data_IF_866431465800
#
_entry.id   IF_866431465800
#
_cell.length_a   1.000
_cell.length_b   1.000
_cell.length_c   1.000
_cell.angle_alpha   90.00
_cell.angle_beta   90.00
_cell.angle_gamma   90.00
#
_symmetry.space_group_name_H-M   'P 1'
#
loop_
_entity.id
_entity.type
_entity.pdbx_description
1 polymer ?
#
# COMPACT_ATOMS: atom_id res chain seq x y z
N UNK A 1 -1.41 11.66 29.88
CA UNK A 1 -0.19 11.74 28.80
C UNK A 1 -0.68 12.80 27.56
N UNK A 2 -2.02 12.10 27.11
CA UNK A 2 -2.44 12.81 26.09
C UNK A 2 -2.94 14.13 26.14
N UNK A 3 -3.26 14.41 27.44
CA UNK A 3 -3.95 15.99 27.72
C UNK A 3 -2.51 17.09 27.79
N UNK A 4 -1.44 16.90 27.55
CA UNK A 4 -0.76 17.61 27.56
C UNK A 4 0.27 18.25 26.13
N UNK A 5 0.48 16.81 25.17
CA UNK A 5 0.96 17.36 23.79
C UNK A 5 -0.08 17.98 23.21
N UNK A 6 -1.33 17.98 23.38
CA UNK A 6 -2.09 18.74 22.50
C UNK A 6 -2.00 20.03 22.72
N UNK A 7 -1.73 20.47 23.70
CA UNK A 7 -1.34 21.99 24.02
C UNK A 7 0.01 22.70 24.01
N UNK A 8 1.22 21.42 23.59
CA UNK A 8 2.15 22.10 23.41
C UNK A 8 2.13 22.33 21.65
N UNK A 9 1.43 21.20 21.18
CA UNK A 9 0.74 21.39 19.41
C UNK A 9 0.58 22.62 19.32
N UNK A 10 -0.59 22.88 19.98
CA UNK A 10 -1.45 24.16 19.75
C UNK A 10 -0.27 25.61 20.05
N UNK A 11 0.04 25.77 21.39
CA UNK A 11 1.20 26.67 21.52
C UNK A 11 2.43 27.22 20.47
N UNK A 12 3.13 25.77 19.98
CA UNK A 12 3.73 25.85 18.93
C UNK A 12 3.52 26.31 17.49
N UNK A 13 2.10 26.24 17.24
CA UNK A 13 1.86 26.12 15.84
C UNK A 13 0.69 27.57 15.97
N UNK A 14 0.92 28.72 17.02
CA UNK A 14 -0.15 29.63 17.48
C UNK A 14 -1.04 29.88 16.74
N UNK A 15 -1.59 30.51 17.51
CA UNK A 15 -3.18 30.90 17.19
C UNK A 15 -3.21 31.96 16.12
N UNK A 16 -4.46 31.55 14.99
CA UNK A 16 -4.21 32.18 13.61
C UNK A 16 -4.08 31.63 12.76
N UNK A 17 -3.88 30.56 12.90
CA UNK A 17 -3.58 29.48 11.18
C UNK A 17 -4.64 29.47 10.14
N UNK A 18 -4.12 30.00 9.09
CA UNK A 18 -5.37 29.28 8.01
C UNK A 18 -5.86 28.39 7.72
N UNK A 19 -7.11 27.99 7.15
CA UNK A 19 -8.29 27.06 7.47
C UNK A 19 -7.44 26.03 7.17
N UNK A 20 -6.82 25.84 6.02
CA UNK A 20 -5.91 24.52 5.31
C UNK A 20 -5.34 23.90 6.20
N UNK A 21 -4.38 25.13 7.12
CA UNK A 21 -3.15 24.29 8.03
C UNK A 21 -3.84 23.89 9.45
N UNK A 22 -5.29 24.28 9.80
CA UNK A 22 -6.14 23.20 10.16
C UNK A 22 -6.60 22.45 10.38
N UNK A 23 -6.66 21.59 8.81
CA UNK A 23 -6.67 20.57 8.38
C UNK A 23 -5.56 19.68 8.58
N UNK A 24 -4.83 20.22 7.94
CA UNK A 24 -3.14 19.57 8.31
C UNK A 24 -3.12 18.99 9.50
N UNK A 25 -3.00 20.19 10.59
CA UNK A 25 -3.06 20.33 11.83
C UNK A 25 -3.82 19.01 12.74
N UNK A 26 -5.08 18.86 12.23
CA UNK A 26 -5.82 18.00 13.00
C UNK A 26 -5.43 16.88 12.20
N UNK A 27 -5.42 15.94 11.26
CA UNK A 27 -4.77 14.91 11.08
C UNK A 27 -3.51 14.37 11.50
N UNK A 28 -2.65 15.37 11.29
CA UNK A 28 -1.21 15.52 12.21
C UNK A 28 -1.27 14.58 13.73
N UNK A 29 -2.32 15.76 14.66
CA UNK A 29 -2.55 15.46 15.81
C UNK A 29 -3.49 14.08 16.17
N UNK A 30 -4.36 13.46 14.81
CA UNK A 30 -5.29 12.29 15.13
C UNK A 30 -3.93 11.25 14.53
N UNK A 31 -3.50 11.27 14.08
CA UNK A 31 -2.22 10.05 13.66
C UNK A 31 -1.30 10.17 15.10
N UNK A 32 -0.79 11.51 15.48
CA UNK A 32 0.42 11.45 16.51
C UNK A 32 -0.46 11.03 18.02
N UNK A 33 -1.08 11.66 18.42
CA UNK A 33 -1.84 11.38 19.94
C UNK A 33 -3.30 11.55 19.77
N UNK A 34 -4.07 10.93 18.62
CA UNK A 34 -5.16 9.95 18.48
C UNK A 34 -6.47 10.74 18.18
N UNK A 35 -7.42 10.68 18.10
CA UNK A 35 -8.23 11.73 17.46
C UNK A 35 -8.89 12.62 18.78
N UNK A 36 -9.19 13.88 18.13
CA UNK A 36 -10.16 14.83 19.19
C UNK A 36 -11.37 14.00 19.38
N UNK A 37 -12.18 14.71 20.80
CA UNK A 37 -13.31 14.46 21.38
C UNK A 37 -14.08 14.32 20.28
N UNK A 38 -15.22 13.85 19.57
CA UNK A 38 -16.15 14.03 18.59
C UNK A 38 -15.66 14.52 17.32
N UNK A 39 -14.17 13.97 16.89
CA UNK A 39 -14.00 13.86 15.84
C UNK A 39 -12.99 12.91 15.49
N UNK A 40 -13.34 12.04 14.17
CA UNK A 40 -12.70 10.72 14.10
C UNK A 40 -11.79 10.97 12.74
N UNK A 41 -10.88 10.78 12.79
CA UNK A 41 -9.77 10.71 11.37
C UNK A 41 -10.58 9.84 10.22
N UNK A 42 -10.16 10.38 9.15
CA UNK A 42 -10.55 9.47 8.19
C UNK A 42 -9.59 8.51 8.08
N UNK A 43 -10.52 7.38 7.57
CA UNK A 43 -9.61 6.04 8.00
C UNK A 43 -9.89 5.46 6.89
N UNK A 44 -9.05 4.38 6.04
CA UNK A 44 -8.56 3.76 5.18
C UNK A 44 -8.26 2.38 5.37
N UNK A 45 -9.77 1.44 5.17
CA UNK A 45 -9.14 -0.04 5.06
C UNK A 45 -8.36 -0.84 4.38
N UNK A 46 -7.66 -1.54 5.53
CA UNK A 46 -6.51 -2.13 4.59
C UNK A 46 -6.88 -3.95 4.93
N UNK A 47 -7.29 -4.60 3.52
CA UNK A 47 -7.84 -5.76 3.88
C UNK A 47 -6.26 -6.92 3.21
N UNK A 48 -6.01 -7.56 3.83
CA UNK A 48 -4.89 -8.44 3.25
C UNK A 48 -5.56 -10.23 3.37
N UNK A 49 -5.23 -10.47 2.01
CA UNK A 49 -5.50 -12.06 2.24
C UNK A 49 -3.97 -13.03 1.36
N UNK A 50 -3.64 -14.03 2.64
CA UNK A 50 -2.37 -14.54 2.00
C UNK A 50 -2.82 -15.69 2.37
N UNK A 51 -2.12 -16.57 0.80
CA UNK A 51 -1.88 -17.61 0.86
C UNK A 51 -0.78 -18.48 0.24
N UNK A 52 -0.27 -19.44 1.59
CA UNK A 52 0.66 -20.28 1.47
C UNK A 52 0.14 -21.59 1.12
N UNK A 53 0.60 -22.12 -0.44
CA UNK A 53 0.21 -22.92 -0.97
C UNK A 53 1.08 -24.50 -0.92
N UNK A 54 2.07 -23.98 -0.09
CA UNK A 54 3.49 -25.38 0.14
C UNK A 54 2.94 -25.33 1.70
N UNK A 55 2.47 -24.48 2.75
CA UNK A 55 2.16 -25.04 4.12
C UNK A 55 0.78 -25.12 4.01
N UNK A 56 -0.18 -24.95 3.18
CA UNK A 56 -1.55 -24.76 2.84
C UNK A 56 -2.00 -24.01 3.75
N UNK A 57 -1.57 -23.08 4.25
CA UNK A 57 -2.36 -21.64 5.17
C UNK A 57 -2.98 -21.12 4.06
N UNK A 58 -4.30 -20.26 4.71
CA UNK A 58 -5.07 -19.10 3.64
C UNK A 58 -5.72 -18.53 4.96
N UNK A 59 -5.19 -17.32 5.16
CA UNK A 59 -5.48 -16.60 6.20
C UNK A 59 -5.63 -15.28 5.56
N UNK A 60 -6.61 -14.12 6.27
CA UNK A 60 -7.23 -12.81 5.67
C UNK A 60 -7.27 -11.57 7.10
N UNK A 61 -6.15 -10.84 6.77
CA UNK A 61 -6.09 -9.83 8.06
C UNK A 61 -6.72 -8.25 7.87
N UNK A 62 -6.85 -7.88 8.23
CA UNK A 62 -7.89 -6.47 8.33
C UNK A 62 -7.03 -5.36 9.10
N UNK A 63 -6.71 -4.22 8.93
CA UNK A 63 -5.86 -3.13 9.28
C UNK A 63 -7.09 -1.78 9.16
N UNK A 64 -6.89 -1.08 9.98
CA UNK A 64 -7.88 0.70 9.26
C UNK A 64 -6.56 1.46 9.82
N UNK A 65 -6.01 2.18 8.66
CA UNK A 65 -5.15 3.67 8.79
C UNK A 65 -5.56 4.74 8.93
N UNK A 66 -5.25 5.57 9.57
CA UNK A 66 -5.76 7.01 9.77
C UNK A 66 -4.77 7.60 8.47
N UNK A 67 -5.58 8.31 7.70
CA UNK A 67 -5.54 8.59 6.61
C UNK A 67 -4.36 9.72 6.65
N UNK A 68 -3.03 9.50 6.14
CA UNK A 68 -1.99 10.93 5.66
C UNK A 68 -1.14 9.99 4.84
N UNK A 69 -1.40 11.12 3.08
CA UNK A 69 -0.85 10.99 2.03
C UNK A 69 1.10 10.06 2.75
N UNK A 70 1.77 10.98 3.71
CA UNK A 70 2.64 10.46 3.54
C UNK A 70 3.42 9.14 4.00
N UNK A 71 2.40 8.75 4.96
CA UNK A 71 2.55 7.13 5.40
C UNK A 71 1.70 5.86 5.03
N UNK A 72 0.48 6.42 4.60
CA UNK A 72 -0.57 5.55 4.09
C UNK A 72 0.25 3.84 3.31
N UNK A 73 1.02 4.41 1.96
CA UNK A 73 1.86 3.68 1.69
C UNK A 73 2.77 2.45 2.30
N UNK A 74 3.47 3.32 2.96
CA UNK A 74 4.63 2.80 4.01
C UNK A 74 3.56 1.94 4.77
N UNK A 75 2.78 2.19 5.54
CA UNK A 75 2.04 1.38 6.50
C UNK A 75 1.27 0.32 5.81
N UNK A 76 0.51 0.75 4.52
CA UNK A 76 -0.25 -0.28 4.32
C UNK A 76 0.81 -1.63 3.85
N UNK A 77 1.89 -1.00 3.12
CA UNK A 77 3.29 -2.34 2.79
C UNK A 77 3.61 -3.02 3.86
N UNK A 78 4.36 -2.06 5.31
CA UNK A 78 4.27 -2.74 6.35
C UNK A 78 3.53 -3.93 7.05
N UNK A 79 2.67 -3.66 6.82
CA UNK A 79 1.10 -4.26 7.33
C UNK A 79 0.90 -5.51 6.29
N UNK A 80 0.98 -5.53 5.05
CA UNK A 80 1.06 -6.73 3.63
C UNK A 80 1.84 -7.46 3.93
N UNK A 81 3.43 -7.14 4.20
CA UNK A 81 4.49 -7.91 4.36
C UNK A 81 4.64 -8.45 5.80
N UNK A 82 4.00 -7.96 7.16
CA UNK A 82 4.06 -8.80 8.03
C UNK A 82 2.32 -9.74 7.78
N UNK A 83 1.86 -9.27 7.40
CA UNK A 83 0.50 -10.43 7.08
C UNK A 83 1.34 -11.73 6.32
N UNK A 84 2.44 -11.45 5.13
CA UNK A 84 3.34 -12.53 4.70
C UNK A 84 4.17 -13.60 5.70
N UNK A 85 4.75 -12.43 6.32
CA UNK A 85 5.68 -13.26 7.27
C UNK A 85 4.98 -14.16 8.20
N UNK A 86 3.71 -13.57 8.70
CA UNK A 86 2.76 -14.46 9.84
C UNK A 86 1.92 -15.69 9.13
N UNK A 87 1.76 -15.74 7.83
CA UNK A 87 1.20 -16.66 7.21
C UNK A 87 1.71 -17.52 6.42
N UNK A 88 3.11 -17.70 5.38
CA UNK A 88 3.83 -17.89 4.74
C UNK A 88 5.40 -17.86 5.68
N UNK A 89 6.10 -19.05 5.32
CA UNK A 89 7.92 -19.49 5.76
C UNK A 89 8.32 -18.72 4.27
N UNK A 90 7.86 -17.42 3.75
CA UNK A 90 8.72 -16.34 3.04
C UNK A 90 9.68 -16.62 2.72
N UNK A 91 11.11 -16.99 3.86
CA UNK A 91 12.38 -16.57 4.26
C UNK A 91 13.27 -18.39 3.23
N UNK A 92 13.98 -17.47 2.44
CA UNK A 92 14.48 -18.80 1.14
C UNK A 92 14.09 -18.80 -0.30
N UNK A 93 14.00 -19.34 -1.07
CA UNK A 93 13.33 -19.42 -2.26
C UNK A 93 12.56 -19.47 -2.89
N UNK A 94 11.40 -18.77 -2.71
CA UNK A 94 10.40 -18.47 -3.33
C UNK A 94 9.90 -17.49 -4.41
N UNK A 95 8.64 -17.86 -4.76
CA UNK A 95 7.62 -17.07 -5.47
C UNK A 95 6.70 -16.61 -4.80
N UNK A 96 6.29 -15.17 -5.26
CA UNK A 96 4.58 -14.21 -4.31
C UNK A 96 4.14 -14.16 -6.42
N UNK A 97 2.93 -14.63 -6.06
CA UNK A 97 1.86 -13.57 -6.84
C UNK A 97 1.43 -12.63 -5.95
N UNK A 98 1.39 -11.49 -6.46
CA UNK A 98 1.06 -10.00 -5.66
C UNK A 98 -0.35 -9.76 -6.51
N UNK A 99 -1.67 -9.57 -6.11
CA UNK A 99 -2.68 -8.81 -7.12
C UNK A 99 -3.43 -7.99 -5.83
N UNK A 100 -3.62 -6.39 -6.14
CA UNK A 100 -3.87 -5.55 -5.41
C UNK A 100 -5.01 -4.77 -5.89
N UNK A 101 -5.76 -4.20 -5.34
CA UNK A 101 -6.77 -3.35 -6.00
C UNK A 101 -7.06 -1.96 -4.98
N UNK A 102 -6.63 -0.85 -5.27
CA UNK A 102 -6.68 0.93 -4.49
C UNK A 102 -7.82 0.68 -4.70
N UNK A 103 -8.84 1.44 -4.74
CA UNK A 103 -10.04 1.95 -4.75
C UNK A 103 -9.37 3.63 -4.46
N UNK A 104 -10.31 4.70 -5.25
CA UNK A 104 -9.39 6.21 -5.54
C UNK A 104 -9.92 7.13 -6.34
N UNK A 105 -10.15 8.15 -5.92
CA UNK A 105 -10.98 9.34 -7.09
C UNK A 105 -9.76 9.69 -7.83
N UNK A 106 -8.31 9.39 -8.13
CA UNK A 106 -7.18 9.51 -8.69
C UNK A 106 -7.62 8.98 -10.22
N UNK A 107 -8.07 7.91 -10.44
CA UNK A 107 -8.30 7.19 -11.69
C UNK A 107 -9.80 7.25 -12.19
N UNK A 108 -10.25 6.96 -13.29
CA UNK A 108 -11.43 7.55 -13.95
C UNK A 108 -12.37 6.44 -13.89
N UNK A 109 -11.86 5.42 -13.34
CA UNK A 109 -12.70 4.27 -13.21
C UNK A 109 -12.96 3.72 -11.82
N UNK A 110 -12.20 4.33 -10.69
CA UNK A 110 -12.66 4.97 -9.23
C UNK A 110 -11.89 4.02 -8.43
N UNK A 111 -10.45 2.50 -9.56
CA UNK A 111 -10.04 1.70 -8.95
C UNK A 111 -8.55 1.95 -10.03
N UNK A 112 -7.39 1.32 -9.11
CA UNK A 112 -6.58 0.74 -9.39
C UNK A 112 -5.83 -0.69 -8.96
N UNK A 113 -5.70 -1.34 -9.94
CA UNK A 113 -5.91 -2.63 -10.39
C UNK A 113 -3.93 -3.19 -10.65
N UNK A 114 -3.77 -4.51 -9.96
CA UNK A 114 -2.49 -4.33 -10.26
C UNK A 114 -2.31 -5.79 -9.68
N UNK A 115 -1.61 -6.68 -10.90
CA UNK A 115 -1.22 -7.89 -10.44
C UNK A 115 0.17 -8.51 -11.03
N UNK A 116 0.87 -8.95 -10.23
CA UNK A 116 2.68 -9.46 -10.55
C UNK A 116 3.00 -10.22 -9.86
N UNK A 117 4.07 -11.12 -10.49
CA UNK A 117 5.03 -12.09 -9.78
C UNK A 117 6.10 -11.51 -9.69
N UNK A 118 6.42 -12.00 -8.41
CA UNK A 118 8.21 -11.97 -7.91
C UNK A 118 8.31 -13.32 -7.70
N UNK A 119 10.13 -13.53 -7.36
CA UNK A 119 10.51 -14.36 -7.24
C UNK A 119 12.12 -13.82 -6.52
N UNK A 120 12.80 -14.30 -5.45
CA UNK A 120 13.32 -13.62 -4.42
C UNK A 120 14.39 -15.29 -4.28
N UNK A 121 15.29 -15.07 -3.78
CA UNK A 121 16.03 -16.62 -2.81
C UNK A 121 16.04 -16.53 -1.43
N UNK A 122 16.12 -15.24 -0.91
CA UNK A 122 15.98 -14.94 -0.05
C UNK A 122 14.63 -14.18 1.35
N UNK A 123 13.90 -13.43 0.79
CA UNK A 123 12.47 -12.94 1.13
C UNK A 123 11.95 -12.34 -0.19
N UNK A 124 10.86 -13.06 -0.23
CA UNK A 124 9.66 -12.44 -1.74
C UNK A 124 9.48 -11.35 -1.03
N UNK A 125 8.60 -11.45 -0.08
CA UNK A 125 7.95 -10.73 0.59
C UNK A 125 8.27 -9.49 0.87
N UNK A 126 9.32 -8.59 0.77
CA UNK A 126 10.07 -7.52 0.45
C UNK A 126 10.03 -6.86 -0.81
N UNK A 127 9.96 -7.80 -1.85
CA UNK A 127 9.83 -7.09 -2.95
C UNK A 127 8.49 -6.66 -3.58
N UNK A 128 7.72 -7.81 -3.25
CA UNK A 128 6.12 -7.89 -3.47
C UNK A 128 5.72 -6.90 -2.87
N UNK A 129 5.80 -6.78 -1.51
CA UNK A 129 5.42 -5.49 -1.12
C UNK A 129 5.87 -3.66 -1.37
N UNK A 130 7.22 -3.96 -1.88
CA UNK A 130 7.42 -2.91 -2.77
C UNK A 130 6.75 -2.53 -3.77
N UNK A 131 6.11 -2.85 -4.49
CA UNK A 131 5.47 -2.41 -5.83
C UNK A 131 4.10 -2.15 -5.30
N UNK A 132 3.71 -2.62 -3.98
CA UNK A 132 2.70 -1.81 -3.45
C UNK A 132 2.72 -0.32 -2.82
N UNK A 133 3.58 -0.36 -2.35
CA UNK A 133 4.27 0.94 -1.69
C UNK A 133 4.81 1.95 -2.79
N UNK A 134 5.04 1.79 -4.30
CA UNK A 134 5.12 2.19 -5.15
C UNK A 134 4.25 2.75 -5.36
N UNK A 135 3.14 2.25 -5.82
CA UNK A 135 1.56 2.03 -6.85
C UNK A 135 1.32 3.01 -5.56
N UNK A 136 0.91 3.01 -4.45
CA UNK A 136 -0.21 3.43 -3.50
C UNK A 136 1.00 4.91 -3.31
N UNK A 137 2.00 5.33 -3.03
CA UNK A 137 3.17 6.55 -3.37
C UNK A 137 2.64 7.16 -4.59
N UNK A 138 2.89 6.90 -5.71
CA UNK A 138 2.18 7.96 -7.16
C UNK A 138 1.05 8.05 -6.86
N UNK A 139 -0.08 7.30 -6.13
CA UNK A 139 -1.50 7.99 -5.83
C UNK A 139 -1.45 8.67 -5.32
N UNK A 140 -0.38 9.09 -3.79
CA UNK A 140 -0.37 9.74 -2.87
C UNK A 140 0.30 11.30 -3.86
N UNK A 141 1.08 10.78 -4.34
CA UNK A 141 1.81 12.16 -5.05
C UNK A 141 1.89 12.85 -5.99
N UNK A 142 0.01 12.46 -6.37
CA UNK A 142 -0.11 13.21 -8.07
C UNK A 142 -0.58 14.89 -7.23
N UNK A 143 0.40 15.56 -8.22
CA UNK A 143 0.16 16.83 -8.04
C UNK A 143 -1.47 18.10 -8.57
N UNK A 144 -1.69 17.12 -9.54
CA UNK A 144 -2.63 17.88 -10.29
C UNK A 144 -4.19 17.34 -8.91
N UNK A 145 -4.02 16.20 -8.69
CA UNK A 145 -5.43 16.01 -7.83
C UNK A 145 -5.08 15.47 -6.13
N UNK A 146 -5.81 16.20 -5.29
CA UNK A 146 -5.91 15.61 -3.89
C UNK A 146 -6.46 14.31 -4.28
N UNK A 147 -5.74 13.08 -4.36
CA UNK A 147 -5.85 11.83 -4.25
C UNK A 147 -6.77 11.00 -2.70
N UNK A 148 -7.60 11.10 -2.97
CA UNK A 148 -8.65 10.03 -1.50
C UNK A 148 -8.19 8.66 -1.56
N UNK A 149 -7.39 7.98 -1.23
CA UNK A 149 -7.91 6.54 -0.97
C UNK A 149 -9.24 5.86 -0.29
N UNK A 150 -9.78 5.27 -0.48
CA UNK A 150 -10.87 4.61 -0.05
C UNK A 150 -10.88 3.39 0.78
N UNK A 151 -9.81 2.51 -0.01
CA UNK A 151 -9.95 1.25 0.49
C UNK A 151 -8.65 0.52 -0.04
N UNK A 152 -8.24 -0.41 0.58
CA UNK A 152 -6.83 -0.93 -0.08
C UNK A 152 -6.86 -2.54 0.43
N UNK A 153 -7.19 -3.37 -0.68
CA UNK A 153 -7.11 -4.66 -0.76
C UNK A 153 -6.28 -5.85 -2.07
N UNK A 154 -5.40 -6.67 -0.92
CA UNK A 154 -4.58 -7.05 -1.46
C UNK A 154 -4.58 -8.72 -1.76
N UNK A 155 -3.86 -9.23 -2.12
CA UNK A 155 -4.29 -10.79 -2.75
C UNK A 155 -2.64 -11.47 -2.65
N UNK A 156 -2.02 -12.26 -2.03
CA UNK A 156 -1.22 -12.76 -1.99
C UNK A 156 -1.08 -14.30 -2.19
N UNK A 157 -0.24 -14.74 -3.06
CA UNK A 157 -0.13 -16.05 -3.28
C UNK A 157 1.24 -16.58 -3.45
N UNK A 158 1.92 -17.43 -2.20
CA UNK A 158 3.04 -17.78 -2.13
C UNK A 158 3.49 -19.22 -2.08
N UNK A 159 4.70 -19.33 -2.67
CA UNK A 159 4.93 -20.74 -2.89
C UNK A 159 6.43 -21.22 -3.10
N UNK A 160 6.78 -22.04 -2.69
CA UNK A 160 8.16 -22.46 -2.49
C UNK A 160 8.77 -22.84 -3.38
N UNK A 161 10.36 -22.65 -4.07
CA UNK A 161 10.80 -22.36 -5.15
C UNK A 161 10.91 -21.81 -6.04
N UNK A 162 11.19 -22.13 -7.05
CA UNK A 162 11.34 -20.76 -8.74
C UNK A 162 9.96 -20.84 -9.62
N UNK A 163 9.44 -20.18 -9.75
CA UNK A 163 8.38 -20.24 -10.81
C UNK A 163 8.74 -19.31 -12.17
N UNK A 164 9.73 -19.27 -12.38
CA UNK A 164 10.32 -18.06 -13.00
C UNK A 164 10.54 -18.45 -14.66
N UNK A 165 10.79 -17.88 -15.69
CA UNK A 165 10.73 -18.44 -17.11
C UNK A 165 11.54 -17.33 -17.93
N UNK A 166 13.09 -17.64 -18.63
CA UNK A 166 13.93 -16.82 -19.33
C UNK A 166 12.97 -16.83 -20.78
N UNK A 167 12.87 -15.60 -21.05
CA UNK A 167 12.63 -15.20 -22.60
C UNK A 167 14.20 -15.00 -23.18
N UNK A 168 14.10 -16.50 -24.18
CA UNK A 168 15.19 -16.98 -25.13
C UNK A 168 15.54 -15.97 -25.80
N UNK A 169 14.65 -15.33 -26.94
CA UNK A 169 14.35 -15.11 -27.80
C UNK A 169 13.10 -14.41 -28.26
N UNK A 170 13.36 -13.48 -29.05
CA UNK A 170 12.01 -12.65 -29.48
C UNK A 170 12.32 -12.18 -30.99
N UNK A 171 11.72 -13.08 -32.01
CA UNK A 171 12.11 -12.60 -33.66
C UNK A 171 10.68 -11.95 -33.54
N UNK A 172 10.70 -10.89 -34.25
CA UNK A 172 9.40 -10.14 -35.44
C UNK A 172 9.06 -11.36 -36.27
N UNK A 173 7.80 -11.14 -36.52
CA UNK A 173 7.02 -11.96 -37.22
C UNK A 173 7.11 -11.04 -38.82
N UNK A 174 7.47 -9.57 -38.87
CA UNK A 174 7.40 -8.97 -39.87
C UNK A 174 9.20 -7.92 -39.85
N UNK A 175 9.95 -7.89 -40.53
CA UNK A 175 10.87 -7.21 -40.57
C UNK A 175 10.68 -5.71 -40.88
N UNK A 176 9.24 -5.17 -41.11
CA UNK A 176 8.66 -3.88 -41.43
C UNK A 176 8.04 -3.84 -41.12
N UNK A 177 7.16 -2.90 -40.15
CA UNK A 177 5.90 -2.62 -39.57
C UNK A 177 5.29 -0.99 -39.53
N UNK A 178 4.49 -0.53 -39.97
CA UNK A 178 3.77 0.80 -39.76
C UNK A 178 3.21 1.10 -38.86
N UNK A 179 3.55 2.26 -38.72
CA UNK A 179 3.15 2.92 -36.62
C UNK A 179 1.14 2.09 -36.88
N UNK A 180 0.93 1.36 -35.84
CA UNK A 180 -0.29 1.22 -35.48
C UNK A 180 -0.51 -0.18 -36.25
N UNK A 181 0.40 -0.80 -36.85
CA UNK A 181 0.38 -2.52 -37.17
C UNK A 181 0.79 -3.26 -36.07
#
# INVERSE_FOLDING_TARGET
YYTTCPQKVLSFLGGGLPELRRKSWRISLSEKLGALADEFPSVVPVKIHVKDASLGRDDTYGARIAYDEDYLAQLSAGIAYAAMSKTSDSLGESTAELAFTVRTNAVSDGKFVRKNMFYNTTDVGQIAVGELMQAMALICADPDKEADIIDVNVDVNVEAGRRTATLVSAVPDKTTVRPGE
#
